data_IF_317418141526
#
_entry.id   IF_317418141526
#
_cell.length_a   1.000
_cell.length_b   1.000
_cell.length_c   1.000
_cell.angle_alpha   90.00
_cell.angle_beta   90.00
_cell.angle_gamma   90.00
#
_symmetry.space_group_name_H-M   'P 1'
#
loop_
_entity.id
_entity.type
_entity.pdbx_description
1 polymer ?
#
# COMPACT_ATOMS: atom_id res chain seq x y z
N UNK A 1 -10.42 6.35 -12.55
CA UNK A 1 -9.53 5.92 -13.83
C UNK A 1 -8.17 6.50 -14.16
N UNK A 2 -7.20 6.05 -13.09
CA UNK A 2 -5.70 6.60 -12.85
C UNK A 2 -4.75 5.87 -12.97
N UNK A 3 -4.99 5.20 -14.22
CA UNK A 3 -3.99 4.06 -14.84
C UNK A 3 -2.76 4.50 -15.28
N UNK A 4 -2.59 6.15 -16.17
CA UNK A 4 -1.48 5.96 -17.06
C UNK A 4 -0.11 6.32 -16.23
N UNK A 5 -0.65 6.88 -14.81
CA UNK A 5 0.91 7.50 -13.96
C UNK A 5 0.86 6.32 -13.33
N UNK A 6 0.42 5.30 -12.67
CA UNK A 6 0.87 3.80 -12.27
C UNK A 6 1.37 3.13 -13.00
N UNK A 7 1.35 3.10 -14.55
CA UNK A 7 1.77 2.23 -15.31
C UNK A 7 2.62 2.78 -15.91
N UNK A 8 3.18 3.87 -16.03
CA UNK A 8 4.36 4.84 -16.31
C UNK A 8 5.38 4.71 -14.73
N UNK A 9 4.94 4.72 -13.85
CA UNK A 9 5.42 4.03 -12.75
C UNK A 9 6.59 2.91 -12.62
N UNK A 10 5.65 1.69 -12.67
CA UNK A 10 5.83 0.11 -12.83
C UNK A 10 6.84 0.48 -14.10
N UNK A 11 6.59 0.75 -15.48
CA UNK A 11 7.55 0.90 -16.33
C UNK A 11 8.93 1.16 -16.15
N UNK A 12 9.24 2.31 -15.37
CA UNK A 12 10.34 3.03 -14.73
C UNK A 12 11.15 2.40 -13.82
N UNK A 13 9.99 1.46 -12.59
CA UNK A 13 10.52 0.40 -12.30
C UNK A 13 10.88 -0.63 -12.80
N UNK A 14 10.51 -1.64 -14.06
CA UNK A 14 11.16 -2.35 -14.45
C UNK A 14 12.35 -2.15 -15.17
N UNK A 15 12.91 -0.82 -15.80
CA UNK A 15 14.10 -0.30 -16.08
C UNK A 15 15.14 -0.31 -15.20
N UNK A 16 14.50 -0.05 -14.38
CA UNK A 16 15.98 -0.04 -13.26
C UNK A 16 16.13 -0.71 -12.41
N UNK A 17 15.33 -1.97 -12.70
CA UNK A 17 15.59 -3.55 -12.06
C UNK A 17 16.76 -3.76 -12.82
N UNK A 18 16.28 -4.13 -14.31
CA UNK A 18 17.04 -4.07 -15.60
C UNK A 18 18.33 -3.83 -15.09
N UNK A 19 18.66 -2.14 -15.55
CA UNK A 19 19.89 -2.17 -14.97
C UNK A 19 20.79 -2.49 -13.75
N UNK A 20 20.10 -2.23 -12.69
CA UNK A 20 20.97 -3.32 -11.26
C UNK A 20 20.90 -4.69 -11.93
N UNK A 21 20.10 -5.81 -12.25
CA UNK A 21 20.57 -6.99 -13.03
C UNK A 21 22.16 -7.37 -13.82
N UNK A 22 21.93 -6.18 -14.60
CA UNK A 22 22.75 -6.19 -15.78
C UNK A 22 24.36 -5.32 -14.87
N UNK A 23 24.36 -5.04 -13.63
CA UNK A 23 25.35 -4.48 -13.10
C UNK A 23 26.07 -5.78 -12.47
N UNK A 24 24.87 -6.22 -11.40
CA UNK A 24 25.01 -7.66 -10.46
C UNK A 24 25.46 -8.49 -11.34
N UNK A 25 25.36 -8.79 -12.92
CA UNK A 25 25.76 -9.88 -13.58
C UNK A 25 26.82 -9.34 -14.25
N UNK A 26 27.78 -8.69 -14.07
CA UNK A 26 28.78 -7.66 -14.60
C UNK A 26 29.00 -7.25 -15.62
N UNK A 27 27.81 -7.40 -16.33
CA UNK A 27 27.72 -7.16 -18.22
C UNK A 27 27.87 -5.70 -18.22
N UNK A 28 27.92 -4.81 -16.77
CA UNK A 28 28.45 -2.93 -16.60
C UNK A 28 28.95 -3.03 -15.84
N UNK A 29 29.81 -2.24 -15.53
CA UNK A 29 30.96 -1.77 -14.32
C UNK A 29 30.39 -0.78 -14.02
N UNK A 30 29.83 0.16 -14.83
CA UNK A 30 29.53 1.53 -14.39
C UNK A 30 28.30 2.09 -14.43
N UNK A 31 27.65 2.46 -13.33
CA UNK A 31 26.55 2.74 -13.03
C UNK A 31 26.20 3.88 -14.11
N UNK A 32 26.73 4.82 -14.37
CA UNK A 32 26.91 5.66 -15.12
C UNK A 32 26.44 5.12 -16.37
N UNK A 33 27.49 3.86 -16.93
CA UNK A 33 26.86 3.00 -18.27
C UNK A 33 25.93 2.95 -18.33
N UNK A 34 25.13 1.39 -17.01
CA UNK A 34 23.89 1.45 -17.07
C UNK A 34 22.61 1.98 -17.06
N UNK A 35 22.58 3.57 -16.15
CA UNK A 35 21.84 4.58 -16.28
C UNK A 35 21.76 5.18 -17.67
N UNK A 36 22.67 5.15 -18.73
CA UNK A 36 22.91 5.45 -20.14
C UNK A 36 22.42 4.51 -20.84
N UNK A 37 22.20 3.65 -20.42
CA UNK A 37 21.94 2.55 -21.77
C UNK A 37 20.81 1.97 -21.32
N UNK A 38 19.58 1.98 -19.78
CA UNK A 38 18.56 1.60 -19.77
C UNK A 38 17.54 2.86 -19.20
N UNK A 39 18.49 4.02 -20.01
CA UNK A 39 17.85 5.53 -19.89
C UNK A 39 16.96 5.47 -18.32
N UNK A 40 17.71 5.48 -17.56
CA UNK A 40 17.35 5.52 -15.98
C UNK A 40 18.02 6.92 -15.35
N UNK A 41 17.43 7.83 -14.66
CA UNK A 41 18.60 8.60 -13.65
C UNK A 41 19.75 8.07 -12.94
N UNK A 42 20.68 8.18 -13.01
CA UNK A 42 22.06 7.70 -12.66
C UNK A 42 21.45 7.64 -10.71
N UNK A 43 21.12 8.74 -10.33
CA UNK A 43 21.18 8.77 -8.80
C UNK A 43 19.96 7.87 -8.49
N UNK A 44 18.69 8.01 -9.37
CA UNK A 44 17.85 7.31 -8.62
C UNK A 44 18.51 5.31 -8.88
N UNK A 45 19.24 4.99 -9.50
CA UNK A 45 19.40 3.93 -9.71
C UNK A 45 20.68 3.88 -8.54
N UNK A 46 21.82 4.51 -8.24
CA UNK A 46 22.79 4.60 -7.55
C UNK A 46 21.83 4.38 -5.79
N UNK A 47 20.96 4.59 -5.39
CA UNK A 47 19.71 4.77 -4.23
C UNK A 47 19.10 3.07 -4.31
N UNK A 48 19.13 3.41 -5.31
CA UNK A 48 18.18 1.41 -5.15
C UNK A 48 19.29 0.17 -5.21
N UNK A 49 20.30 0.68 -5.24
CA UNK A 49 21.53 -0.32 -5.32
C UNK A 49 22.23 0.15 -3.98
N UNK A 50 21.68 0.74 -3.43
CA UNK A 50 22.14 0.72 -1.93
C UNK A 50 20.82 0.61 -0.90
N UNK A 51 19.88 -0.28 -1.31
CA UNK A 51 18.62 -0.53 -0.99
C UNK A 51 17.74 0.18 -0.71
N UNK A 52 17.29 1.48 -1.19
CA UNK A 52 16.00 2.21 -1.08
C UNK A 52 15.31 1.89 -2.05
N UNK A 53 14.08 1.19 -1.27
CA UNK A 53 12.73 0.71 -2.12
C UNK A 53 12.22 1.68 -2.80
N UNK A 54 11.14 1.18 -3.79
CA UNK A 54 10.65 1.99 -5.21
C UNK A 54 9.63 2.52 -4.31
N UNK A 55 9.04 3.19 -4.61
CA UNK A 55 7.78 4.02 -4.50
C UNK A 55 6.64 3.12 -4.53
N UNK A 56 6.20 2.27 -5.62
CA UNK A 56 5.74 1.18 -6.21
C UNK A 56 5.51 0.10 -4.92
N UNK A 57 6.80 -0.22 -4.33
CA UNK A 57 6.85 -1.49 -3.46
C UNK A 57 6.70 -0.62 -1.52
N UNK A 58 7.33 0.21 -2.03
CA UNK A 58 7.12 1.24 -0.16
C UNK A 58 5.72 1.24 0.32
N UNK A 59 5.46 0.69 1.60
CA UNK A 59 4.27 1.25 2.29
C UNK A 59 3.92 2.48 2.32
N UNK A 60 2.58 3.03 2.24
CA UNK A 60 2.75 4.79 2.51
C UNK A 60 2.70 4.80 3.72
N UNK A 61 3.22 5.60 4.11
CA UNK A 61 3.62 6.26 5.75
C UNK A 61 2.28 6.15 6.48
N UNK A 62 1.12 6.23 5.84
CA UNK A 62 0.04 6.36 6.66
C UNK A 62 -0.55 4.78 7.06
N UNK A 63 0.18 3.78 6.43
CA UNK A 63 -0.41 2.55 6.91
C UNK A 63 0.16 2.41 8.15
N UNK A 64 -1.14 2.10 9.50
CA UNK A 64 -1.00 1.42 10.40
C UNK A 64 -1.07 -0.05 10.56
N UNK A 65 -2.11 -0.66 9.71
CA UNK A 65 -1.97 -2.01 9.50
C UNK A 65 -1.04 -2.85 8.25
N UNK A 66 -0.49 -3.86 8.17
CA UNK A 66 0.07 -4.42 7.57
C UNK A 66 -0.81 -4.78 6.43
N UNK A 67 -0.86 -5.33 4.73
CA UNK A 67 -1.13 -5.73 3.69
C UNK A 67 -2.51 -6.66 4.61
N UNK A 68 -1.69 -7.79 5.34
CA UNK A 68 -2.57 -8.79 5.49
C UNK A 68 -3.31 -8.25 6.60
N UNK A 69 -3.25 -7.58 7.83
CA UNK A 69 -4.24 -7.35 8.42
C UNK A 69 -5.44 -6.48 7.60
N UNK A 70 -5.20 -5.35 6.93
CA UNK A 70 -5.96 -4.71 5.64
C UNK A 70 -6.60 -5.57 5.84
N UNK A 71 -6.42 -6.85 4.61
CA UNK A 71 -7.11 -7.63 3.72
C UNK A 71 -8.28 -8.82 5.33
N UNK A 72 -7.70 -8.72 5.89
CA UNK A 72 -8.54 -9.55 7.05
C UNK A 72 -9.90 -8.83 7.62
N UNK A 73 -9.45 -7.38 7.84
CA UNK A 73 -10.54 -6.54 8.38
C UNK A 73 -11.27 -6.04 7.39
N UNK A 74 -10.74 -6.12 5.95
CA UNK A 74 -11.71 -6.15 4.92
C UNK A 74 -12.77 -6.97 4.30
N UNK A 75 -12.35 -8.26 5.19
CA UNK A 75 -13.00 -9.83 4.70
C UNK A 75 -13.83 -9.59 6.23
N UNK A 76 -13.79 -9.30 7.19
CA UNK A 76 -14.67 -9.26 8.51
C UNK A 76 -15.62 -7.97 8.22
N UNK A 77 -15.52 -6.66 7.50
CA UNK A 77 -15.82 -6.04 7.11
C UNK A 77 -17.47 -6.97 6.32
N UNK A 78 -16.92 -7.45 5.28
CA UNK A 78 -17.69 -7.88 4.08
C UNK A 78 -18.89 -8.85 4.84
N UNK A 79 -18.68 -10.26 5.54
CA UNK A 79 -18.91 -10.91 6.39
C UNK A 79 -20.33 -10.24 7.18
N UNK A 80 -19.73 -9.17 7.87
CA UNK A 80 -20.37 -8.39 8.76
C UNK A 80 -21.79 -7.61 8.10
N UNK A 81 -21.33 -7.39 6.65
CA UNK A 81 -22.71 -6.87 5.64
C UNK A 81 -23.31 -8.10 5.12
N UNK A 82 -22.85 -9.06 5.11
CA UNK A 82 -23.49 -10.31 4.43
C UNK A 82 -24.77 -10.45 5.99
N UNK A 83 -24.31 -10.37 6.98
CA UNK A 83 -25.16 -10.58 8.25
C UNK A 83 -25.84 -9.92 8.47
N UNK A 84 -26.52 -8.76 8.33
CA UNK A 84 -27.78 -7.71 8.03
C UNK A 84 -26.84 -6.92 9.04
N UNK A 85 -25.49 -6.77 9.55
CA UNK A 85 -24.71 -5.92 10.31
C UNK A 85 -24.02 -5.20 10.32
N UNK A 86 -24.83 -4.40 9.51
CA UNK A 86 -23.55 -3.35 8.53
C UNK A 86 -22.62 -2.42 9.34
N UNK A 87 -21.28 -2.91 9.15
CA UNK A 87 -19.69 -2.64 10.17
C UNK A 87 -20.09 -1.09 10.01
N UNK A 88 -19.96 -0.07 11.18
CA UNK A 88 -19.73 1.59 11.79
C UNK A 88 -18.67 1.44 11.54
N UNK A 89 -18.18 2.90 11.46
CA UNK A 89 -17.02 3.59 11.85
C UNK A 89 -16.33 2.70 13.01
N UNK A 90 -16.83 2.98 14.10
CA UNK A 90 -16.89 2.62 15.49
C UNK A 90 -15.98 1.08 15.39
N UNK A 91 -16.97 0.27 15.04
CA UNK A 91 -16.71 -0.90 15.11
C UNK A 91 -15.72 -1.41 14.48
N UNK A 92 -15.42 -0.76 13.02
CA UNK A 92 -14.39 -1.36 12.26
C UNK A 92 -13.06 -0.62 12.85
N UNK A 93 -12.92 0.40 13.07
CA UNK A 93 -12.06 1.06 14.55
C UNK A 93 -11.18 0.08 15.24
N UNK A 94 -12.49 -0.67 16.01
CA UNK A 94 -12.38 -1.18 17.23
C UNK A 94 -11.22 -2.85 16.91
N UNK A 95 -12.21 -2.93 15.72
CA UNK A 95 -11.57 -4.45 15.20
C UNK A 95 -9.77 -4.03 14.48
N UNK A 96 -10.09 -3.11 13.99
CA UNK A 96 -8.48 -2.48 13.69
C UNK A 96 -7.70 -2.22 15.12
N UNK A 97 -7.97 -1.75 15.61
CA UNK A 97 -7.26 -1.85 17.08
C UNK A 97 -7.22 -2.90 17.66
N UNK A 98 -7.73 -3.87 17.98
CA UNK A 98 -7.55 -5.22 18.07
C UNK A 98 -6.47 -6.15 17.14
N UNK A 99 -6.44 -5.54 16.12
CA UNK A 99 -5.63 -6.71 15.03
C UNK A 99 -4.14 -5.74 15.11
N UNK A 100 -4.24 -4.39 15.58
CA UNK A 100 -2.47 -3.43 15.99
C UNK A 100 -1.98 -4.40 17.23
N UNK A 101 -2.97 -4.16 18.28
CA UNK A 101 -2.58 -4.53 19.34
C UNK A 101 -2.31 -6.42 19.83
N UNK A 102 -3.11 -6.89 18.74
CA UNK A 102 -2.39 -8.25 18.58
C UNK A 102 -1.16 -8.66 17.93
N UNK A 103 -0.18 -7.89 17.22
CA UNK A 103 0.88 -7.14 16.72
C UNK A 103 1.72 -6.10 17.48
N UNK A 104 1.30 -4.98 17.82
CA UNK A 104 2.70 -3.88 18.70
C UNK A 104 1.94 -4.25 19.73
N UNK A 105 2.87 -4.27 20.73
CA UNK A 105 2.53 -3.94 22.38
C UNK A 105 1.72 -3.00 22.72
N UNK A 106 0.62 -2.78 23.43
CA UNK A 106 -0.56 -2.63 24.22
C UNK A 106 -0.84 -0.99 23.72
N UNK A 107 0.22 -0.07 23.15
CA UNK A 107 -0.27 1.12 23.73
C UNK A 107 -0.43 1.94 22.08
N UNK A 108 -0.60 0.66 20.89
CA UNK A 108 -1.15 1.28 19.96
C UNK A 108 -2.73 1.35 19.48
N UNK A 109 -2.65 3.11 19.04
CA UNK A 109 -3.92 3.50 18.52
C UNK A 109 -4.03 4.19 16.71
N UNK A 110 -5.39 4.21 16.78
CA UNK A 110 -5.13 4.33 14.98
C UNK A 110 -6.43 5.68 15.08
N UNK A 111 -5.88 6.49 14.13
CA UNK A 111 -6.56 7.68 14.26
C UNK A 111 -8.06 7.93 13.73
N UNK A 112 -8.79 8.78 14.58
CA UNK A 112 -10.25 8.80 14.30
C UNK A 112 -10.47 8.84 12.56
N UNK A 113 -9.59 10.08 11.48
CA UNK A 113 -9.88 9.60 10.35
C UNK A 113 -9.02 8.46 9.57
N UNK A 114 -8.18 7.46 10.40
CA UNK A 114 -7.82 6.29 9.64
C UNK A 114 -8.81 5.26 8.70
N UNK A 115 -9.84 5.11 9.48
CA UNK A 115 -10.70 4.51 8.85
C UNK A 115 -11.91 4.95 7.72
N UNK A 116 -11.68 6.14 7.82
CA UNK A 116 -12.15 6.78 6.63
C UNK A 116 -11.20 6.79 5.08
N UNK A 117 -9.99 6.92 5.81
CA UNK A 117 -8.68 7.05 4.51
C UNK A 117 -8.93 5.57 4.15
N UNK A 118 -9.04 4.17 5.37
CA UNK A 118 -8.85 2.71 4.64
C UNK A 118 -10.36 2.95 3.39
N UNK A 119 -11.47 3.31 3.73
CA UNK A 119 -12.69 3.11 3.36
C UNK A 119 -12.65 3.76 1.81
N UNK A 120 -11.87 4.82 1.79
CA UNK A 120 -11.34 5.26 0.71
C UNK A 120 -10.62 5.11 -0.10
N UNK A 121 -9.59 3.94 0.11
CA UNK A 121 -8.59 3.39 -0.48
C UNK A 121 -9.46 2.24 -1.41
N UNK A 122 -10.46 1.69 -0.77
CA UNK A 122 -11.52 0.49 -1.07
C UNK A 122 -12.23 0.92 -1.79
N UNK A 123 -12.59 0.89 -3.22
CA UNK A 123 -13.66 0.96 -3.65
C UNK A 123 -14.81 0.30 -3.45
N UNK A 124 -14.71 -1.22 -3.43
CA UNK A 124 -15.85 -2.20 -2.79
C UNK A 124 -16.34 -1.79 -1.77
N UNK A 125 -15.42 -1.43 -0.59
CA UNK A 125 -16.18 -0.81 0.76
C UNK A 125 -17.09 0.44 0.88
N UNK A 126 -16.68 1.18 0.00
CA UNK A 126 -16.87 2.71 -0.10
C UNK A 126 -18.52 2.33 -0.22
N UNK A 127 -18.84 1.19 -1.28
CA UNK A 127 -20.50 1.19 -1.32
C UNK A 127 -21.02 0.62 -0.78
N UNK A 128 -20.56 -0.09 0.28
CA UNK A 128 -21.21 -0.35 1.22
C UNK A 128 -21.35 0.72 2.66
N UNK A 129 -20.65 0.92 3.30
CA UNK A 129 -20.78 2.40 3.81
C UNK A 129 -21.55 3.53 2.79
N UNK A 130 -21.44 4.01 2.13
CA UNK A 130 -22.60 5.02 1.65
C UNK A 130 -23.96 4.66 1.26
N UNK A 131 -24.06 3.58 1.38
CA UNK A 131 -25.82 3.26 1.76
C UNK A 131 -26.06 3.77 2.98
N UNK A 132 -26.59 5.08 2.78
CA UNK A 132 -27.57 5.60 4.20
C UNK A 132 -28.66 4.35 4.60
N UNK A 133 -28.46 3.40 5.32
CA UNK A 133 -29.25 2.92 6.43
C UNK A 133 -29.70 4.06 7.29
N UNK A 134 -31.02 4.35 7.17
CA UNK A 134 -31.59 4.79 7.90
C UNK A 134 -32.18 4.49 9.74
N UNK A 135 -31.25 5.01 10.13
CA UNK A 135 -30.86 5.01 11.46
C UNK A 135 -32.03 5.62 12.34
N UNK A 136 -32.94 5.42 13.01
CA UNK A 136 -33.47 6.46 14.09
C UNK A 136 -33.23 5.95 15.13
#
# INVERSE_FOLDING_TARGET
>A
MSTNSTDLAIQREGRILLAIKAIQNGQIKSIQAAAKAYNVPRQTLSYRLHGRASRVESTPNGRKLTTTEESILRNWIISADQRDLPPRIKNTREMAEILLRNRVKKDASIGQQWVKRFIDRQPDLKLKFTRKYDYQ
#
